data_IF_824786608834
#
_entry.id   IF_824786608834
#
_cell.length_a   1.000
_cell.length_b   1.000
_cell.length_c   1.000
_cell.angle_alpha   90.00
_cell.angle_beta   90.00
_cell.angle_gamma   90.00
#
_symmetry.space_group_name_H-M   'P 1'
#
loop_
_entity.id
_entity.type
_entity.pdbx_description
1 polymer ?
#
# COMPACT_ATOMS: atom_id res chain seq x y z
N UNK A 1 26.13 -14.00 -15.61
CA UNK A 1 23.99 -13.93 -16.74
C UNK A 1 23.10 -14.08 -15.47
N UNK A 2 23.23 -14.01 -14.47
CA UNK A 2 22.04 -13.95 -13.20
C UNK A 2 21.88 -12.49 -13.04
N UNK A 3 23.07 -11.85 -12.94
CA UNK A 3 23.16 -10.27 -12.72
C UNK A 3 22.73 -8.97 -14.10
N UNK A 4 22.01 -9.89 -15.03
CA UNK A 4 21.68 -9.17 -16.18
C UNK A 4 20.02 -9.36 -16.12
N UNK A 5 19.69 -10.21 -15.16
CA UNK A 5 18.07 -10.22 -15.36
C UNK A 5 17.41 -9.68 -14.42
N UNK A 6 18.12 -9.36 -13.36
CA UNK A 6 17.69 -8.48 -12.26
C UNK A 6 17.52 -7.26 -12.24
N UNK A 7 18.20 -6.76 -13.38
CA UNK A 7 17.96 -5.38 -14.28
C UNK A 7 17.38 -4.78 -15.13
N UNK A 8 16.05 -6.05 -15.56
CA UNK A 8 15.50 -5.68 -16.75
C UNK A 8 14.49 -4.65 -16.90
N UNK A 9 14.37 -4.35 -15.72
CA UNK A 9 13.21 -3.22 -15.81
C UNK A 9 12.78 -2.77 -14.64
N UNK A 10 13.32 -1.27 -14.09
CA UNK A 10 12.62 -0.54 -12.58
C UNK A 10 11.51 -0.86 -12.24
N UNK A 11 10.64 -1.45 -13.15
CA UNK A 11 9.33 -1.33 -13.05
C UNK A 11 8.79 -3.18 -12.38
N UNK A 12 9.50 -4.00 -13.03
CA UNK A 12 8.83 -5.62 -12.75
C UNK A 12 10.38 -6.00 -11.06
N UNK A 13 10.94 -4.95 -11.41
CA UNK A 13 11.49 -4.55 -10.10
C UNK A 13 10.76 -4.70 -8.72
N UNK A 14 9.64 -3.26 -9.09
CA UNK A 14 8.96 -2.82 -7.84
C UNK A 14 7.71 -3.67 -7.83
N UNK A 15 7.53 -4.05 -8.69
CA UNK A 15 5.92 -4.97 -8.96
C UNK A 15 6.62 -6.45 -8.20
N UNK A 16 8.12 -7.37 -8.22
CA UNK A 16 8.07 -8.30 -7.89
C UNK A 16 8.64 -8.19 -6.34
N UNK A 17 8.88 -7.18 -6.18
CA UNK A 17 9.31 -6.79 -4.63
C UNK A 17 7.69 -6.62 -3.82
N UNK A 18 6.91 -5.52 -4.37
CA UNK A 18 5.56 -5.37 -3.69
C UNK A 18 4.54 -6.79 -3.77
N UNK A 19 4.97 -7.23 -4.94
CA UNK A 19 4.28 -9.00 -4.67
C UNK A 19 5.20 -9.62 -3.45
N UNK A 20 6.24 -9.67 -3.19
CA UNK A 20 6.63 -10.37 -2.20
C UNK A 20 6.16 -9.94 -1.02
N UNK A 21 6.39 -8.65 -0.77
CA UNK A 21 5.63 -8.27 0.68
C UNK A 21 4.55 -8.47 0.86
N UNK A 22 3.86 -8.40 0.21
CA UNK A 22 2.19 -8.36 0.26
C UNK A 22 2.02 -10.09 0.68
N UNK A 23 2.06 -11.07 -0.48
CA UNK A 23 2.41 -12.17 -0.11
C UNK A 23 2.84 -12.63 1.31
N UNK A 24 4.47 -12.19 2.15
CA UNK A 24 4.59 -12.55 3.13
C UNK A 24 3.88 -12.10 4.10
N UNK A 25 2.72 -10.41 4.23
CA UNK A 25 1.92 -9.53 4.71
C UNK A 25 1.09 -10.98 4.96
N UNK A 26 0.60 -10.85 4.52
CA UNK A 26 -1.11 -12.28 3.99
C UNK A 26 -0.41 -13.52 5.03
N UNK A 27 0.57 -14.06 4.44
CA UNK A 27 1.48 -15.31 5.14
C UNK A 27 1.05 -15.00 6.77
N UNK A 28 1.60 -13.95 7.15
CA UNK A 28 2.18 -13.19 8.61
C UNK A 28 1.02 -13.24 9.36
N UNK A 29 0.01 -12.87 8.50
CA UNK A 29 -1.81 -12.01 9.16
C UNK A 29 -2.12 -13.66 9.58
N UNK A 30 -2.30 -14.94 8.65
CA UNK A 30 -2.78 -16.05 8.85
C UNK A 30 -4.64 -15.78 8.94
N UNK A 31 -5.08 -16.47 9.79
CA UNK A 31 -6.40 -16.35 10.16
C UNK A 31 -6.79 -14.88 10.38
N UNK A 32 -5.88 -13.87 10.55
CA UNK A 32 -6.48 -12.72 10.97
C UNK A 32 -7.29 -12.87 12.55
N UNK A 33 -6.97 -13.97 13.05
CA UNK A 33 -7.59 -13.79 14.97
C UNK A 33 -7.64 -12.47 15.68
N UNK A 34 -8.35 -11.80 16.05
CA UNK A 34 -7.84 -10.92 16.92
C UNK A 34 -7.25 -9.45 16.66
N UNK A 35 -7.26 -9.25 14.93
CA UNK A 35 -6.77 -8.08 14.43
C UNK A 35 -7.67 -7.28 14.54
N UNK A 36 -7.03 -5.68 14.98
CA UNK A 36 -8.26 -4.55 14.62
C UNK A 36 -8.96 -4.49 13.44
N UNK A 37 -8.18 -4.74 12.25
CA UNK A 37 -8.75 -5.64 11.09
C UNK A 37 -9.08 -3.93 10.04
N UNK A 38 -9.58 -2.72 10.58
CA UNK A 38 -9.85 -1.84 10.01
C UNK A 38 -8.75 -0.36 10.61
N UNK A 39 -8.11 0.57 9.66
CA UNK A 39 -7.79 1.84 9.82
C UNK A 39 -7.53 2.57 8.64
N UNK A 40 -7.93 4.20 9.44
CA UNK A 40 -7.88 4.93 8.57
C UNK A 40 -7.37 6.44 9.28
N UNK A 41 -6.87 7.32 8.21
CA UNK A 41 -6.41 8.68 8.43
C UNK A 41 -5.93 9.73 7.25
N UNK A 42 -5.79 10.58 7.79
CA UNK A 42 -5.35 11.64 6.83
C UNK A 42 -3.68 11.99 6.89
N UNK A 43 -3.02 12.12 5.98
CA UNK A 43 -1.53 11.99 6.50
C UNK A 43 -0.77 13.48 5.55
N UNK A 44 -0.35 14.13 6.24
CA UNK A 44 -0.07 15.34 5.69
C UNK A 44 1.41 15.08 5.43
N UNK A 45 2.15 15.97 4.18
CA UNK A 45 3.69 16.17 3.99
C UNK A 45 3.73 17.51 3.63
N UNK A 46 4.13 18.76 4.55
CA UNK A 46 3.94 19.86 3.92
C UNK A 46 3.41 20.48 3.26
N UNK A 47 2.41 20.48 1.54
CA UNK A 47 1.15 20.97 1.26
C UNK A 47 0.82 19.62 0.69
N UNK A 48 1.44 18.64 0.64
CA UNK A 48 0.12 17.32 -0.06
C UNK A 48 -0.20 16.89 1.73
N UNK A 49 -1.47 16.16 1.19
CA UNK A 49 -2.45 15.96 1.87
C UNK A 49 -2.95 14.18 1.54
N UNK A 50 -2.83 13.33 2.17
CA UNK A 50 -3.38 11.65 1.82
C UNK A 50 -4.52 11.61 2.42
N UNK A 51 -5.40 10.69 2.52
CA UNK A 51 -6.59 9.84 2.93
C UNK A 51 -5.95 8.61 2.55
N UNK A 52 -5.95 7.52 3.56
CA UNK A 52 -5.69 6.46 3.34
C UNK A 52 -6.94 6.08 4.11
N UNK A 53 -7.64 4.76 4.09
CA UNK A 53 -8.51 4.12 4.39
C UNK A 53 -7.72 2.53 3.83
N UNK A 54 -8.09 1.75 4.89
CA UNK A 54 -7.41 0.14 4.81
C UNK A 54 -8.56 -1.14 5.41
N UNK A 55 -8.77 -2.13 5.02
CA UNK A 55 -9.60 -3.44 5.63
C UNK A 55 -9.05 -4.62 5.21
N UNK A 56 -8.60 -5.40 6.19
CA UNK A 56 -7.76 -6.64 6.42
C UNK A 56 -8.70 -7.44 6.08
N UNK A 57 -9.71 -7.39 4.59
CA UNK A 57 -10.74 -7.96 4.58
C UNK A 57 -10.63 -9.51 4.14
N UNK A 58 -9.28 -9.70 3.61
CA UNK A 58 -9.30 -11.20 2.68
C UNK A 58 -9.69 -11.04 1.35
N UNK A 59 -9.85 -9.38 1.14
CA UNK A 59 -10.87 -9.02 -0.92
C UNK A 59 -10.41 -8.49 -1.52
N UNK A 60 -8.43 -8.16 -2.64
CA UNK A 60 -8.33 -7.39 -3.05
C UNK A 60 -8.77 -6.23 -3.48
N UNK A 61 -8.79 -5.10 -3.30
CA UNK A 61 -9.47 -4.23 -4.19
C UNK A 61 -8.54 -2.90 -3.69
N UNK A 62 -8.45 -2.45 -4.83
CA UNK A 62 -8.04 -1.28 -4.76
C UNK A 62 -8.17 0.15 -5.24
N UNK A 63 -8.57 1.54 -4.76
CA UNK A 63 -9.05 2.44 -5.32
C UNK A 63 -7.73 3.20 -4.96
N UNK A 64 -7.24 3.59 -6.30
CA UNK A 64 -6.26 4.71 -6.24
C UNK A 64 -6.71 6.07 -6.80
N UNK A 65 -7.04 7.30 -5.99
CA UNK A 65 -7.59 8.28 -6.36
C UNK A 65 -6.41 9.35 -6.56
N UNK A 66 -5.29 9.40 -6.72
CA UNK A 66 -4.20 10.08 -6.51
C UNK A 66 -4.12 10.89 -7.86
N UNK A 67 -4.53 12.10 -8.58
CA UNK A 67 -4.02 12.49 -9.92
C UNK A 67 -2.67 13.00 -9.52
N UNK A 68 -1.57 12.12 -10.22
CA UNK A 68 -0.35 13.33 -9.90
C UNK A 68 0.24 14.15 -11.04
N UNK A 69 0.97 15.43 -10.98
CA UNK A 69 0.96 16.44 -11.98
C UNK A 69 1.96 15.32 -12.78
N UNK A 70 1.53 15.86 -14.24
CA UNK A 70 3.42 15.98 -14.61
C UNK A 70 4.49 16.30 -14.37
N UNK A 71 5.51 14.96 -13.87
CA UNK A 71 6.63 16.23 -13.77
C UNK A 71 7.72 14.66 -14.14
N UNK A 72 9.06 14.70 -14.51
CA UNK A 72 10.44 14.38 -14.69
C UNK A 72 10.57 13.13 -13.60
N UNK A 73 11.09 11.94 -14.35
CA UNK A 73 11.32 11.24 -13.07
C UNK A 73 12.11 11.47 -11.95
N UNK A 74 11.68 11.16 -10.77
CA UNK A 74 12.28 11.66 -9.27
C UNK A 74 13.81 10.81 -9.11
N UNK A 75 14.50 11.53 -8.52
CA UNK A 75 16.18 11.57 -8.06
C UNK A 75 16.50 11.04 -8.30
N UNK A 76 17.90 10.18 -8.17
CA UNK A 76 19.16 9.77 -9.04
C UNK A 76 19.20 7.96 -8.22
N UNK A 77 19.32 7.18 -8.23
CA UNK A 77 18.59 6.57 -9.82
C UNK A 77 17.57 7.13 -10.09
N UNK A 78 16.82 7.33 -11.22
CA UNK A 78 15.60 8.05 -11.74
C UNK A 78 14.04 6.66 -11.50
N UNK A 79 13.24 7.63 -11.16
CA UNK A 79 11.89 6.73 -10.64
C UNK A 79 11.01 7.38 -10.69
N UNK A 80 10.35 6.60 -11.81
CA UNK A 80 9.13 6.96 -12.56
C UNK A 80 8.33 7.10 -11.44
N UNK A 81 7.71 8.36 -11.43
CA UNK A 81 6.40 8.34 -10.36
C UNK A 81 4.75 7.61 -10.78
N UNK A 82 4.45 6.76 -11.89
CA UNK A 82 3.66 6.15 -11.88
C UNK A 82 3.78 4.51 -11.23
N UNK A 83 4.97 4.30 -11.28
CA UNK A 83 5.55 2.86 -10.56
C UNK A 83 4.82 3.17 -8.93
N UNK A 84 4.17 4.40 -7.82
CA UNK A 84 3.89 4.24 -7.00
C UNK A 84 2.54 3.81 -7.00
N UNK A 85 1.87 3.91 -7.85
CA UNK A 85 0.17 3.27 -7.70
C UNK A 85 0.62 1.75 -7.94
N UNK A 86 1.24 1.21 -9.09
CA UNK A 86 1.86 -0.21 -9.27
C UNK A 86 2.40 -1.09 -7.95
N UNK A 87 3.32 -0.22 -7.44
CA UNK A 87 3.83 -0.52 -6.34
C UNK A 87 2.43 -0.74 -5.13
N UNK A 88 1.66 0.09 -4.50
CA UNK A 88 1.02 0.30 -4.06
C UNK A 88 -0.33 -0.91 -4.44
N UNK A 89 -0.90 -0.97 -5.33
CA UNK A 89 -1.73 -1.78 -5.32
C UNK A 89 -0.99 -3.44 -5.49
N UNK A 90 -0.07 -3.61 -6.43
CA UNK A 90 0.86 -4.98 -6.48
C UNK A 90 0.80 -5.57 -4.92
N UNK A 91 1.77 -5.06 -3.70
CA UNK A 91 1.34 -5.08 -2.28
C UNK A 91 -0.35 -5.35 -1.98
N UNK A 92 -1.24 -4.44 -1.95
CA UNK A 92 -2.39 -4.49 -1.81
C UNK A 92 -3.25 -5.94 -2.41
N UNK A 93 -2.95 -5.85 -3.49
CA UNK A 93 -3.29 -7.10 -3.79
C UNK A 93 -2.98 -8.78 -3.55
N UNK A 94 -1.97 -8.37 -3.73
CA UNK A 94 -0.55 -10.15 -3.26
C UNK A 94 -1.74 -10.25 -1.52
N UNK A 95 -1.92 -8.90 -0.81
CA UNK A 95 -2.04 -9.08 0.67
C UNK A 95 -3.35 -9.06 0.83
N UNK A 96 -4.31 -9.69 -0.66
CA UNK A 96 -5.52 -9.51 -0.06
C UNK A 96 -6.35 -7.99 0.83
N UNK A 97 -6.01 -7.52 0.38
CA UNK A 97 -6.42 -6.02 1.04
C UNK A 97 -7.60 -5.54 0.74
N UNK A 98 -8.37 -4.59 1.20
CA UNK A 98 -9.00 -3.95 0.41
C UNK A 98 -8.34 -2.38 1.12
N UNK A 99 -7.87 -1.60 -0.05
CA UNK A 99 -7.10 0.35 0.13
C UNK A 99 -7.98 0.93 -0.86
N UNK A 100 -8.26 2.31 -0.08
CA UNK A 100 -8.24 3.20 -0.51
C UNK A 100 -6.83 4.38 -0.54
N UNK A 101 -6.75 5.18 -1.24
CA UNK A 101 -5.73 6.33 -1.24
C UNK A 101 -6.21 7.26 -1.96
N UNK A 102 -6.30 8.27 -1.58
CA UNK A 102 -7.32 9.53 -1.67
C UNK A 102 -6.26 10.98 -2.04
N UNK A 103 -5.97 11.85 -2.94
CA UNK A 103 -5.35 12.91 -2.66
C UNK A 103 -6.14 14.06 -2.24
N UNK A 104 -6.11 14.60 -0.90
CA UNK A 104 -7.22 15.86 -1.11
C UNK A 104 -6.30 16.77 -0.64
N UNK A 105 -5.21 17.17 -0.98
CA UNK A 105 -4.47 18.08 -1.27
C UNK A 105 -3.09 17.89 -1.76
N UNK A 106 -2.06 18.36 -2.72
CA UNK A 106 -0.57 18.93 -2.82
C UNK A 106 -0.39 18.72 -4.39
N UNK A 107 0.57 19.43 -4.58
CA UNK A 107 1.30 19.85 -5.99
C UNK A 107 2.56 19.10 -6.36
N UNK A 108 3.52 18.90 -5.21
CA UNK A 108 4.91 18.17 -5.57
C UNK A 108 4.48 16.51 -5.49
N UNK A 109 5.23 16.07 -6.55
CA UNK A 109 4.83 14.51 -6.72
C UNK A 109 5.38 13.85 -5.73
N UNK A 110 6.62 14.05 -5.12
CA UNK A 110 7.57 13.43 -4.18
C UNK A 110 6.55 13.21 -2.81
N UNK A 111 6.28 14.74 -2.26
CA UNK A 111 5.18 14.81 -1.16
C UNK A 111 4.03 13.87 -1.18
N UNK A 112 3.67 14.00 -2.33
CA UNK A 112 2.08 13.33 -2.80
C UNK A 112 2.65 11.95 -2.44
N UNK A 113 3.85 10.90 -2.99
CA UNK A 113 3.61 9.52 -3.29
C UNK A 113 4.36 9.50 -1.82
N UNK A 114 5.15 10.50 -1.32
CA UNK A 114 5.79 9.72 0.39
C UNK A 114 4.42 9.82 1.01
N UNK A 115 3.95 11.13 1.15
CA UNK A 115 2.30 10.65 1.98
C UNK A 115 1.29 9.15 1.87
N UNK A 116 1.57 9.19 0.37
CA UNK A 116 0.42 7.99 0.35
C UNK A 116 0.97 6.81 1.12
N UNK A 117 2.65 6.26 0.81
CA UNK A 117 3.29 5.32 1.08
C UNK A 117 3.58 5.24 3.09
N UNK A 118 3.62 6.61 3.60
CA UNK A 118 3.41 6.89 5.04
C UNK A 118 2.19 6.42 5.38
N UNK A 119 0.98 6.88 4.75
CA UNK A 119 -0.44 6.59 4.91
C UNK A 119 -0.60 5.02 5.20
N UNK A 120 -0.14 4.45 4.14
CA UNK A 120 -0.26 3.21 3.81
C UNK A 120 0.32 2.16 5.07
N UNK A 121 1.96 2.47 5.08
CA UNK A 121 2.71 1.85 6.56
C UNK A 121 1.40 2.26 7.65
N UNK A 122 1.26 3.61 8.50
CA UNK A 122 0.80 3.90 9.66
C UNK A 122 -0.73 3.17 9.77
N UNK A 123 -1.64 3.22 8.51
CA UNK A 123 -2.90 2.03 8.58
C UNK A 123 -2.62 0.61 8.94
N UNK A 124 -1.43 0.28 8.09
CA UNK A 124 -1.24 -1.20 8.33
C UNK A 124 -0.88 -1.18 9.80
N UNK A 125 0.00 -0.54 10.59
CA UNK A 125 0.49 -0.66 11.75
C UNK A 125 -0.35 -1.23 12.70
N UNK A 126 -1.79 -0.22 11.98
CA UNK A 126 -3.05 0.04 13.40
C UNK A 126 -3.56 -1.02 13.35
N UNK A 127 -4.03 -1.35 11.96
CA UNK A 127 -4.54 -2.09 10.91
C UNK A 127 -4.73 -3.78 11.98
N UNK A 128 -2.94 -4.19 12.06
CA UNK A 128 -2.63 -5.53 12.57
C UNK A 128 -2.02 -5.75 14.00
N UNK A 129 -2.72 -4.77 14.37
CA UNK A 129 -2.57 -4.55 16.33
C UNK A 129 -4.09 -5.89 16.84
N UNK A 130 -3.39 -6.56 17.31
CA UNK A 130 -4.15 -7.57 18.02
C UNK A 130 -4.56 -7.39 19.69
N UNK A 131 -5.87 -6.92 19.78
CA UNK A 131 -6.91 -6.35 19.82
C UNK A 131 -7.83 -7.13 21.03
N UNK A 132 -8.37 -7.97 20.52
CA UNK A 132 -9.31 -9.06 21.19
C UNK A 132 -8.97 -10.58 20.71
N UNK A 133 -9.43 -11.49 21.03
CA UNK A 133 -9.90 -12.69 21.11
C UNK A 133 -10.87 -13.13 19.86
N UNK A 134 -10.38 -13.94 18.98
CA UNK A 134 -11.52 -14.05 17.70
C UNK A 134 -11.31 -13.33 16.16
N UNK A 135 -11.60 -13.98 15.21
CA UNK A 135 -11.89 -13.20 13.99
C UNK A 135 -12.67 -11.78 13.86
N UNK A 136 -12.56 -10.70 13.45
CA UNK A 136 -13.53 -9.75 13.73
C UNK A 136 -14.56 -9.72 12.05
N UNK A 137 -14.74 -10.44 12.09
CA UNK A 137 -15.99 -10.69 11.35
C UNK A 137 -16.98 -10.94 11.89
N UNK A 138 -18.46 -11.08 11.16
CA UNK A 138 -20.02 -11.33 11.67
C UNK A 138 -19.89 -12.60 10.80
N UNK A 139 -19.47 -13.13 10.06
CA UNK A 139 -18.94 -14.47 8.93
C UNK A 139 -17.97 -15.39 9.88
N UNK A 140 -17.50 -15.33 10.76
CA UNK A 140 -16.20 -15.70 11.56
C UNK A 140 -15.36 -16.25 10.38
N UNK A 141 -14.88 -15.52 9.15
CA UNK A 141 -14.24 -15.97 8.42
C UNK A 141 -13.47 -14.16 7.73
N UNK A 142 -12.30 -14.22 7.59
CA UNK A 142 -12.11 -13.34 6.87
C UNK A 142 -11.07 -13.70 5.25
N UNK A 143 -11.78 -14.27 4.34
CA UNK A 143 -11.12 -15.31 3.03
C UNK A 143 -11.36 -14.31 1.87
#
# INVERSE_FOLDING_TARGET
>A
EFRRVLFRSTHHTVEDVAIAVGEALRDALGDKAGVRRFASGSFPLDEALVSVALDLSGRPFVAWNVDLPECLPLGNPAFDPSLAEHAISSLATAANITLHVNLLAGRNVHHIIEASFKGLARCLRDAVRVESAGVPSTKGVLS
#
